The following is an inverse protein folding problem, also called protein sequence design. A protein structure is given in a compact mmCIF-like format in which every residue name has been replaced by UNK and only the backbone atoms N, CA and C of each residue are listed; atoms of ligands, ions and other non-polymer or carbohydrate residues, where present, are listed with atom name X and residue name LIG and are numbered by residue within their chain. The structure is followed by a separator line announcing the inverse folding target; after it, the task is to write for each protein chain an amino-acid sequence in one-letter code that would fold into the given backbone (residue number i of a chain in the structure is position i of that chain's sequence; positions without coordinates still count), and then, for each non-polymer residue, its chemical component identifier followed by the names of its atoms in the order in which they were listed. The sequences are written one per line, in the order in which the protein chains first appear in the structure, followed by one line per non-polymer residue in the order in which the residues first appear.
data_IF_165972185544
#
_entry.id   IF_165972185544
#
_cell.length_a   1.000
_cell.length_b   1.000
_cell.length_c   1.000
_cell.angle_alpha   90.00
_cell.angle_beta   90.00
_cell.angle_gamma   90.00
#
_symmetry.space_group_name_H-M   'P 1'
#
loop_
_entity.id
_entity.type
_entity.pdbx_description
1 polymer ?
#
# COMPACT_ATOMS: atom_id res chain seq x y z
N UNK A 1 -9.64 5.32 -25.74
CA UNK A 1 -9.88 4.77 -24.88
C UNK A 1 -9.35 4.37 -24.13
N UNK A 2 -8.01 3.81 -24.36
CA UNK A 2 -6.71 3.60 -23.33
C UNK A 2 -6.01 4.45 -22.63
N UNK A 3 -5.99 6.38 -22.98
CA UNK A 3 -5.48 7.08 -22.13
C UNK A 3 -6.48 7.49 -20.84
N UNK A 4 -8.04 7.28 -20.80
CA UNK A 4 -8.70 7.74 -20.05
C UNK A 4 -8.39 6.20 -18.51
N UNK A 5 -8.27 5.60 -19.18
CA UNK A 5 -8.40 4.27 -18.37
C UNK A 5 -6.83 4.52 -17.61
N UNK A 6 -5.73 4.45 -17.95
CA UNK A 6 -4.56 4.85 -17.38
C UNK A 6 -4.34 6.16 -16.43
N UNK A 7 -5.07 7.26 -17.04
CA UNK A 7 -5.63 8.48 -16.36
C UNK A 7 -6.46 7.96 -15.12
N UNK A 8 -7.37 6.95 -15.06
CA UNK A 8 -8.31 6.86 -13.91
C UNK A 8 -7.85 5.86 -13.10
N UNK A 9 -6.82 4.82 -13.56
CA UNK A 9 -6.32 3.77 -12.89
C UNK A 9 -5.25 4.85 -11.63
N UNK A 10 -4.17 5.78 -12.02
CA UNK A 10 -3.43 6.66 -11.79
C UNK A 10 -4.57 7.67 -10.46
N UNK A 11 -5.85 8.03 -11.03
CA UNK A 11 -6.25 8.87 -10.10
C UNK A 11 -6.93 8.38 -8.91
N UNK A 12 -7.45 6.57 -8.99
CA UNK A 12 -7.36 5.98 -8.05
C UNK A 12 -6.71 6.08 -6.93
N UNK A 13 -5.60 5.71 -7.09
CA UNK A 13 -4.29 6.12 -6.09
C UNK A 13 -4.08 7.61 -5.52
N UNK A 14 -4.31 8.16 -6.37
CA UNK A 14 -4.72 10.07 -5.95
C UNK A 14 -5.96 10.39 -5.13
N UNK A 15 -6.91 9.59 -4.87
CA UNK A 15 -8.16 9.22 -4.09
C UNK A 15 -7.71 9.04 -2.83
N UNK A 16 -6.82 8.36 -2.75
CA UNK A 16 -6.32 8.10 -1.51
C UNK A 16 -5.10 8.78 -0.70
N UNK A 17 -4.75 9.95 -1.15
CA UNK A 17 -3.50 10.18 -1.12
C UNK A 17 -2.58 9.57 -1.25
N UNK A 18 -2.41 8.12 -2.30
CA UNK A 18 -1.40 7.56 -2.52
C UNK A 18 -0.72 7.90 -4.14
N UNK A 19 0.09 7.19 -4.92
CA UNK A 19 0.69 7.25 -5.72
C UNK A 19 1.19 6.03 -6.08
N UNK A 20 0.74 6.03 -7.80
CA UNK A 20 1.33 3.75 -8.15
C UNK A 20 2.68 4.26 -8.70
N UNK A 21 3.04 3.21 -8.86
CA UNK A 21 4.48 3.04 -9.32
C UNK A 21 3.96 2.43 -10.91
N UNK A 22 4.65 2.35 -12.52
CA UNK A 22 4.26 2.17 -13.69
C UNK A 22 3.86 0.74 -13.33
N UNK A 23 4.47 0.00 -12.49
CA UNK A 23 3.71 -1.66 -12.58
C UNK A 23 2.58 -1.63 -11.97
N UNK A 24 2.43 -0.75 -10.72
CA UNK A 24 1.24 -0.86 -9.56
C UNK A 24 -0.06 -0.65 -10.67
N UNK A 25 0.48 0.94 -11.71
CA UNK A 25 -0.66 1.18 -12.41
C UNK A 25 -0.61 0.32 -13.46
N UNK A 26 0.25 -0.86 -13.99
CA UNK A 26 -0.24 -1.48 -15.17
C UNK A 26 -1.11 -2.67 -14.31
N UNK A 27 -1.00 -3.60 -13.40
CA UNK A 27 -1.38 -4.26 -12.28
C UNK A 27 -3.20 -3.95 -12.25
N UNK A 28 -2.99 -2.70 -11.85
CA UNK A 28 -4.83 -2.27 -11.62
C UNK A 28 -5.22 -1.72 -12.58
N UNK A 29 -4.65 -1.67 -13.89
CA UNK A 29 -5.56 -1.41 -14.90
C UNK A 29 -6.47 -2.07 -15.34
N UNK A 30 -7.49 -1.49 -15.49
CA UNK A 30 -9.33 -2.39 -15.72
C UNK A 30 -9.52 -2.74 -17.05
N UNK A 31 -8.63 -2.41 -17.79
CA UNK A 31 -8.16 -3.06 -19.05
C UNK A 31 -7.27 -3.97 -19.87
N UNK A 32 -7.52 -4.77 -20.06
CA UNK A 32 -6.66 -5.71 -20.86
C UNK A 32 -5.86 -5.09 -22.02
N UNK A 33 -4.47 -5.08 -21.60
CA UNK A 33 -3.18 -3.88 -22.61
C UNK A 33 -1.89 -4.80 -21.89
N UNK A 34 -1.19 -4.60 -23.48
CA UNK A 34 -0.07 -5.29 -23.96
C UNK A 34 0.87 -4.37 -22.65
N UNK A 35 1.81 -5.01 -22.52
CA UNK A 35 2.86 -4.03 -21.40
C UNK A 35 3.54 -3.29 -22.09
N UNK A 36 3.88 -3.39 -23.78
CA UNK A 36 4.52 -2.61 -24.43
C UNK A 36 3.47 -1.34 -24.72
N UNK A 37 2.33 -1.82 -24.93
CA UNK A 37 1.51 -0.64 -25.92
C UNK A 37 1.14 0.25 -24.10
N UNK A 38 1.19 -0.25 -23.11
CA UNK A 38 1.11 1.13 -21.47
C UNK A 38 1.90 1.46 -21.72
N UNK A 39 3.19 0.81 -22.30
CA UNK A 39 4.25 1.85 -21.49
C UNK A 39 4.82 2.41 -22.81
N UNK A 40 4.11 2.84 -23.71
CA UNK A 40 4.36 3.61 -24.81
C UNK A 40 3.20 4.66 -24.58
N UNK A 41 2.28 4.57 -24.24
CA UNK A 41 1.03 5.16 -24.22
C UNK A 41 1.38 6.17 -22.61
N UNK A 42 1.98 5.86 -21.63
CA UNK A 42 2.58 6.13 -20.78
C UNK A 42 3.70 7.20 -20.92
N UNK A 43 4.44 6.81 -21.57
CA UNK A 43 4.91 7.79 -22.42
C UNK A 43 5.25 8.74 -22.81
N UNK A 44 3.72 8.70 -23.81
CA UNK A 44 2.86 9.64 -24.48
C UNK A 44 2.56 10.71 -23.47
N UNK A 45 1.68 10.11 -22.58
CA UNK A 45 1.59 10.89 -21.42
C UNK A 45 2.16 12.27 -20.72
N UNK A 46 3.42 11.41 -20.44
CA UNK A 46 4.18 12.10 -19.76
C UNK A 46 4.89 13.11 -20.77
N UNK A 47 5.33 12.83 -21.77
CA UNK A 47 5.45 14.21 -22.85
C UNK A 47 4.89 14.76 -23.12
N UNK A 48 3.33 14.37 -22.98
CA UNK A 48 2.28 15.91 -23.11
C UNK A 48 2.39 16.66 -21.58
N UNK A 49 3.04 16.38 -20.74
CA UNK A 49 2.54 16.85 -19.20
C UNK A 49 1.61 16.21 -18.24
N UNK A 50 0.95 15.57 -18.68
CA UNK A 50 -0.22 15.01 -18.38
C UNK A 50 -0.35 14.18 -17.33
N UNK A 51 0.89 13.64 -17.43
CA UNK A 51 1.59 12.90 -16.02
C UNK A 51 2.80 12.76 -15.61
N UNK A 52 3.01 13.11 -14.78
CA UNK A 52 4.42 13.50 -13.88
C UNK A 52 5.13 11.98 -12.99
N UNK A 53 6.61 11.64 -13.34
CA UNK A 53 6.78 10.97 -12.57
C UNK A 53 8.05 11.38 -11.73
N UNK A 54 7.91 11.11 -10.56
CA UNK A 54 8.95 11.53 -9.17
C UNK A 54 9.12 10.39 -8.13
N UNK A 55 10.52 10.17 -7.96
CA UNK A 55 10.86 8.91 -7.00
C UNK A 55 10.15 7.31 -7.66
N UNK A 56 9.55 7.31 -8.98
CA UNK A 56 9.13 6.04 -9.84
C UNK A 56 7.71 5.62 -9.12
N UNK A 57 6.98 7.04 -8.32
CA UNK A 57 5.82 7.24 -8.50
C UNK A 57 4.82 7.99 -9.54
N UNK A 58 3.62 7.83 -10.03
CA UNK A 58 2.85 8.77 -11.29
C UNK A 58 2.03 9.68 -10.68
N UNK A 59 2.37 10.64 -10.99
CA UNK A 59 0.63 11.73 -10.27
C UNK A 59 0.53 12.28 -11.72
N UNK A 60 -0.60 12.68 -11.48
CA UNK A 60 -1.86 13.56 -12.68
C UNK A 60 -1.94 14.95 -12.13
N UNK A 61 -1.54 15.51 -10.92
CA UNK A 61 -2.07 16.56 -10.17
C UNK A 61 -0.67 16.76 -8.74
N UNK A 62 -0.41 17.81 -7.82
CA UNK A 62 0.24 18.37 -7.23
C UNK A 62 -0.41 17.59 -5.96
N UNK A 63 0.65 16.25 -5.37
CA UNK A 63 0.65 15.55 -4.25
C UNK A 63 1.84 14.93 -3.80
N UNK A 64 2.79 15.34 -4.26
CA UNK A 64 3.90 15.06 -4.09
C UNK A 64 4.28 14.70 -2.57
N UNK A 65 4.28 16.39 -1.95
CA UNK A 65 4.54 16.47 -0.73
C UNK A 65 3.86 15.83 0.33
N UNK A 66 1.97 15.32 -0.30
CA UNK A 66 1.07 14.64 0.91
C UNK A 66 1.87 13.40 0.78
N UNK A 67 2.08 12.77 -0.42
CA UNK A 67 2.65 11.10 -0.49
C UNK A 67 3.46 11.12 0.14
N UNK A 68 4.85 11.86 0.27
CA UNK A 68 6.28 11.37 0.73
C UNK A 68 5.61 11.74 2.47
N UNK A 69 5.24 12.49 2.78
CA UNK A 69 4.58 12.52 4.07
C UNK A 69 3.69 11.24 4.57
N UNK A 70 2.70 10.30 3.96
CA UNK A 70 2.55 9.69 4.10
C UNK A 70 3.31 8.32 4.01
N UNK A 71 4.31 8.32 3.19
CA UNK A 71 5.21 7.54 3.44
C UNK A 71 5.86 6.97 4.55
N UNK A 72 6.28 8.63 5.19
CA UNK A 72 6.73 8.58 6.11
C UNK A 72 6.45 8.12 7.05
N UNK A 73 5.15 8.41 7.33
CA UNK A 73 4.24 7.98 8.57
C UNK A 73 4.63 6.09 8.81
N UNK A 74 3.70 5.98 7.41
CA UNK A 74 3.65 4.81 6.99
C UNK A 74 4.99 3.85 7.62
N UNK A 75 6.19 3.93 7.36
CA UNK A 75 7.54 3.62 7.69
C UNK A 75 7.71 3.54 9.12
N UNK A 76 6.99 4.90 9.85
CA UNK A 76 7.22 4.87 11.16
C UNK A 76 6.69 3.95 11.54
N UNK A 77 5.15 3.70 11.52
CA UNK A 77 4.32 3.32 11.85
C UNK A 77 4.69 1.40 11.90
N UNK A 78 5.43 0.87 10.40
CA UNK A 78 5.84 -0.31 10.63
C UNK A 78 7.11 -0.72 11.39
N UNK A 79 7.87 0.45 11.53
CA UNK A 79 9.10 0.57 12.10
C UNK A 79 8.61 0.10 13.72
N UNK A 80 7.96 1.01 14.32
CA UNK A 80 7.44 0.56 15.67
C UNK A 80 6.87 -0.36 16.45
N UNK A 81 5.90 -1.11 15.13
CA UNK A 81 5.75 -2.31 15.80
C UNK A 81 6.62 -3.80 15.09
N UNK A 82 7.25 -3.26 14.08
CA UNK A 82 8.29 -4.23 13.66
C UNK A 82 8.48 -5.55 13.98
N UNK A 83 9.18 -5.57 15.84
CA UNK A 83 9.47 -6.19 16.52
C UNK A 83 8.11 -7.35 16.63
N UNK A 84 7.22 -6.99 16.70
CA UNK A 84 5.79 -7.66 17.42
C UNK A 84 5.23 -8.27 16.04
N UNK A 85 5.45 -7.66 14.66
CA UNK A 85 5.35 -7.95 13.76
C UNK A 85 5.95 -8.88 13.17
N UNK A 86 7.52 -9.25 13.13
CA UNK A 86 8.50 -10.26 13.28
C UNK A 86 8.00 -11.76 14.54
N UNK A 87 7.40 -10.86 15.60
CA UNK A 87 7.00 -12.17 16.19
C UNK A 87 5.91 -12.62 15.97
N UNK A 88 4.59 -12.43 16.01
CA UNK A 88 3.79 -12.93 14.87
C UNK A 88 4.21 -14.23 13.72
N UNK A 89 4.87 -13.14 12.71
CA UNK A 89 5.23 -13.85 11.74
C UNK A 89 6.27 -15.40 11.82
N UNK A 90 6.58 -15.57 13.15
CA UNK A 90 7.50 -16.48 13.33
C UNK A 90 6.83 -17.67 14.23
N UNK A 91 5.39 -17.17 14.74
CA UNK A 91 4.63 -17.97 15.43
C UNK A 91 3.87 -19.71 14.65
N UNK A 92 4.21 -20.61 15.54
CA UNK A 92 4.92 -22.15 14.09
C UNK A 92 3.40 -21.88 13.45
N UNK A 93 2.18 -21.78 14.26
CA UNK A 93 0.75 -22.03 13.81
C UNK A 93 0.35 -20.95 12.30
N UNK A 94 1.48 -19.48 12.35
CA UNK A 94 0.84 -18.71 11.37
C UNK A 94 1.59 -19.45 9.94
N UNK A 95 0.63 -19.40 8.93
CA UNK A 95 1.23 -19.71 7.46
C UNK A 95 1.26 -18.54 6.80
N UNK A 96 0.35 -17.37 6.77
CA UNK A 96 1.08 -16.50 5.92
C UNK A 96 0.59 -15.40 6.96
N UNK A 97 1.59 -14.23 6.97
CA UNK A 97 1.22 -13.07 7.53
C UNK A 97 1.52 -11.74 6.33
N UNK A 98 0.47 -10.96 6.86
CA UNK A 98 0.58 -9.63 5.34
C UNK A 98 0.21 -8.49 5.68
N UNK A 99 0.74 -7.49 5.29
CA UNK A 99 0.05 -5.86 5.96
C UNK A 99 -0.80 -5.71 4.81
N UNK A 100 -2.15 -5.17 5.36
CA UNK A 100 -3.15 -4.49 4.01
C UNK A 100 -3.73 -3.39 5.12
N UNK A 101 -5.00 -2.69 4.04
CA UNK A 101 -5.30 -1.41 4.55
C UNK A 101 -4.24 -0.25 3.88
N UNK A 102 -4.18 0.91 4.43
CA UNK A 102 -3.49 1.71 4.38
C UNK A 102 -1.87 1.66 4.10
N UNK A 103 -1.42 1.14 4.94
CA UNK A 103 -0.03 0.55 5.35
C UNK A 103 0.75 -0.46 3.88
N UNK A 104 -0.42 -1.09 3.19
CA UNK A 104 -0.64 -1.72 1.99
C UNK A 104 0.40 -0.98 0.76
N UNK A 105 0.02 0.29 0.59
CA UNK A 105 0.14 0.93 -0.11
C UNK A 105 1.10 2.16 0.40
N UNK A 106 1.50 2.39 1.58
CA UNK A 106 2.40 3.38 2.24
C UNK A 106 1.99 4.69 2.74
N UNK A 107 0.24 4.39 2.70
CA UNK A 107 -0.59 5.94 2.63
C UNK A 107 -1.35 6.07 3.84
N UNK A 108 -0.43 5.67 5.02
CA UNK A 108 -1.11 5.89 6.47
C UNK A 108 -0.91 7.36 7.14
N UNK A 109 -2.21 7.37 7.78
CA UNK A 109 -2.17 8.70 8.34
C UNK A 109 -1.27 8.52 9.61
N UNK A 110 -1.10 9.60 10.41
CA UNK A 110 -0.28 9.81 11.45
C UNK A 110 -0.52 8.93 12.84
N UNK A 111 -1.84 9.00 13.28
CA UNK A 111 -2.77 8.13 14.04
C UNK A 111 -2.98 6.71 13.63
N UNK A 112 -2.72 5.93 12.19
CA UNK A 112 -3.55 4.79 11.75
C UNK A 112 -2.80 3.57 12.64
N UNK A 113 -3.26 2.43 12.43
CA UNK A 113 -3.13 1.53 13.40
C UNK A 113 -2.98 0.33 12.30
N UNK A 114 -1.95 -0.55 12.71
CA UNK A 114 -1.63 -1.45 11.26
C UNK A 114 -2.38 -2.81 11.51
N UNK A 115 -2.72 -3.07 10.48
CA UNK A 115 -3.88 -3.55 9.84
C UNK A 115 -3.25 -5.15 9.30
N UNK A 116 -3.69 -6.19 9.53
CA UNK A 116 -3.01 -7.96 9.42
C UNK A 116 -4.10 -8.49 8.64
N UNK A 117 -3.53 -8.74 8.06
CA UNK A 117 -4.21 -10.38 7.37
C UNK A 117 -3.32 -12.08 7.76
N UNK A 118 -4.13 -12.29 8.42
CA UNK A 118 -3.46 -13.81 8.52
C UNK A 118 -3.77 -15.08 8.65
N UNK A 119 -2.65 -15.96 7.88
CA UNK A 119 -3.50 -17.46 7.95
C UNK A 119 -2.72 -17.82 8.50
N UNK A 120 -4.01 -18.52 9.49
CA UNK A 120 -3.74 -19.73 10.36
C UNK A 120 -3.81 -21.41 10.25
N UNK A 121 -2.96 -21.76 10.87
CA UNK A 121 -3.24 -23.50 10.94
C UNK A 121 -4.95 -23.37 11.27
N UNK A 122 -5.37 -24.64 11.13
CA UNK A 122 -6.62 -24.75 11.43
C UNK A 122 -7.23 -24.96 13.35
N UNK A 123 -8.24 -24.67 13.58
CA UNK A 123 -8.27 -24.02 15.31
C UNK A 123 -7.48 -23.07 15.78
N UNK A 124 -6.22 -22.32 15.50
CA UNK A 124 -5.63 -21.27 15.68
C UNK A 124 -5.86 -20.10 15.50
N UNK A 125 -7.00 -19.89 14.78
CA UNK A 125 -7.55 -18.06 14.79
C UNK A 125 -7.42 -17.33 15.96
N UNK A 126 -8.72 -18.18 16.66
CA UNK A 126 -8.76 -17.47 18.35
C UNK A 126 -7.42 -17.24 19.44
N UNK A 127 -6.37 -18.02 19.24
CA UNK A 127 -5.58 -17.48 20.11
C UNK A 127 -4.60 -16.42 19.20
N UNK A 128 -4.67 -16.50 18.03
CA UNK A 128 -3.41 -15.49 17.44
C UNK A 128 -4.93 -14.21 17.61
N UNK A 129 -5.39 -14.25 17.47
CA UNK A 129 -6.55 -13.23 17.62
C UNK A 129 -6.39 -12.88 18.94
N UNK A 130 -6.40 -13.54 20.27
CA UNK A 130 -6.20 -12.83 21.79
C UNK A 130 -4.72 -12.40 22.17
N UNK A 131 -3.50 -12.97 21.30
CA UNK A 131 -2.19 -12.73 21.41
C UNK A 131 -2.39 -11.03 20.52
N UNK A 132 -2.80 -10.36 19.65
CA UNK A 132 -3.02 -9.25 18.69
C UNK A 132 -3.63 -8.67 19.57
N UNK A 133 -5.00 -8.93 20.19
CA UNK A 133 -5.57 -8.20 21.41
C UNK A 133 -4.87 -7.39 22.46
N UNK A 134 -4.27 -8.36 23.33
CA UNK A 134 -3.31 -8.30 24.24
C UNK A 134 -1.90 -7.42 23.85
N UNK A 135 -1.66 -7.74 22.66
CA UNK A 135 -0.49 -6.50 22.72
C UNK A 135 -1.29 -4.86 21.77
N UNK A 136 -2.47 -5.11 21.04
CA UNK A 136 -2.89 -3.50 21.18
C UNK A 136 -3.10 -2.89 22.51
N UNK A 137 -3.51 -3.85 23.27
CA UNK A 137 -3.80 -3.35 24.42
C UNK A 137 -2.84 -2.91 25.85
N UNK A 138 -1.55 -3.38 25.14
CA UNK A 138 -0.23 -3.19 25.86
C UNK A 138 0.70 -1.94 25.56
N UNK A 139 0.62 -1.31 23.78
CA UNK A 139 0.69 -0.36 23.26
C UNK A 139 0.09 0.89 23.56
N UNK A 140 -1.46 0.68 23.75
CA UNK A 140 -1.84 1.62 24.18
C UNK A 140 -2.20 1.94 25.51
N UNK A 141 -1.93 1.35 26.23
CA UNK A 141 -1.72 1.80 27.45
C UNK A 141 -0.41 2.59 27.82
N UNK A 142 0.51 2.99 27.15
CA UNK A 142 1.70 3.88 26.72
C UNK A 142 1.31 5.26 25.91
#
# INVERSE_FOLDING_TARGET
MYIREILATINLAHHFDSAFTPEQAYRFLRVAMARDHFRQKLAELKQAGLVEETDGALFTRNLQAQYRRKQEWSRALFQRHRGYLRLIAKLPWIKFAALTGANAFESCADQDDIDLFLVTRKNRLWISYVLLVLYSKLIRKR
#
